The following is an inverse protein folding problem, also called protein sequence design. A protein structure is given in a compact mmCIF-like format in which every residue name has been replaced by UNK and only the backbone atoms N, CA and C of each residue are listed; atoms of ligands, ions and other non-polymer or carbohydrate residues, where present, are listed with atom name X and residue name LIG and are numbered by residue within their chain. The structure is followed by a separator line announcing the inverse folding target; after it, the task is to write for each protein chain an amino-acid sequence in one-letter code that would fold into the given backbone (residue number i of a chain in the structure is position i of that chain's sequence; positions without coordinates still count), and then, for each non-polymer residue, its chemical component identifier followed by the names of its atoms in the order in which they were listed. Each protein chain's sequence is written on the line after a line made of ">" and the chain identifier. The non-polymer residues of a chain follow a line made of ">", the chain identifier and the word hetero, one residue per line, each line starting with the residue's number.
data_IF_638463871739
#
_entry.id   IF_638463871739
#
_cell.length_a   1.000
_cell.length_b   1.000
_cell.length_c   1.000
_cell.angle_alpha   90.00
_cell.angle_beta   90.00
_cell.angle_gamma   90.00
#
_symmetry.space_group_name_H-M   'P 1'
#
loop_
_entity.id
_entity.type
_entity.pdbx_description
1 polymer ?
#
# COMPACT_ATOMS: atom_id res chain seq x y z
N UNK A 1 16.77 14.63 -3.62
CA UNK A 1 17.07 14.12 -5.29
C UNK A 1 17.34 12.56 -5.48
N UNK A 2 16.04 12.17 -4.76
CA UNK A 2 15.42 10.97 -4.89
C UNK A 2 14.53 10.17 -5.39
N UNK A 3 13.48 11.27 -5.71
CA UNK A 3 12.10 10.79 -6.62
C UNK A 3 12.74 11.27 -8.20
N UNK A 4 13.28 11.54 -8.43
CA UNK A 4 13.49 11.93 -10.02
C UNK A 4 13.84 11.18 -11.00
N UNK A 5 14.75 10.04 -10.65
CA UNK A 5 15.06 9.27 -11.67
C UNK A 5 14.28 7.92 -12.22
N UNK A 6 12.82 7.79 -11.32
CA UNK A 6 12.01 6.44 -11.22
C UNK A 6 10.84 6.44 -11.68
N UNK A 7 10.77 7.70 -12.27
CA UNK A 7 9.37 8.31 -12.65
C UNK A 7 8.87 8.53 -14.13
N UNK A 8 9.36 7.61 -14.63
CA UNK A 8 9.62 7.35 -16.35
C UNK A 8 9.26 6.47 -17.22
N UNK A 9 8.75 4.89 -16.85
CA UNK A 9 9.16 4.10 -17.34
C UNK A 9 8.18 3.28 -16.57
N UNK A 10 7.92 2.64 -15.78
CA UNK A 10 7.78 1.41 -15.00
C UNK A 10 5.88 1.79 -14.58
N UNK A 11 5.81 2.89 -14.55
CA UNK A 11 4.24 3.50 -13.69
C UNK A 11 3.46 3.85 -14.75
N UNK A 12 3.63 4.52 -15.76
CA UNK A 12 2.30 4.55 -17.44
C UNK A 12 1.70 3.46 -17.40
N UNK A 13 2.19 1.75 -16.99
CA UNK A 13 2.23 0.83 -18.53
C UNK A 13 0.93 -0.37 -17.58
N UNK A 14 0.91 -0.49 -15.99
CA UNK A 14 0.23 -1.73 -15.64
C UNK A 14 -1.12 -1.35 -14.76
N UNK A 15 -1.91 -0.35 -14.72
CA UNK A 15 -3.08 -0.12 -14.72
C UNK A 15 -4.66 -0.07 -15.23
N UNK A 16 -5.08 -1.54 -15.06
CA UNK A 16 -6.01 -0.57 -15.40
C UNK A 16 -7.55 -0.50 -14.67
N UNK A 17 -7.90 0.66 -14.01
CA UNK A 17 -9.18 1.01 -13.50
C UNK A 17 -9.93 0.34 -13.28
N UNK A 18 -10.06 -0.76 -12.47
CA UNK A 18 -11.49 -1.03 -11.90
C UNK A 18 -11.89 -0.12 -10.93
N UNK A 19 -13.07 0.41 -11.40
CA UNK A 19 -13.80 1.08 -10.39
C UNK A 19 -14.87 0.28 -9.63
N UNK A 20 -14.72 0.15 -8.50
CA UNK A 20 -15.89 -0.41 -7.61
C UNK A 20 -17.17 0.00 -7.96
N UNK A 21 -18.22 -0.77 -8.62
CA UNK A 21 -19.25 -1.31 -9.40
C UNK A 21 -19.95 -1.55 -7.86
N UNK A 22 -20.71 -0.95 -7.14
CA UNK A 22 -21.56 -1.27 -6.47
C UNK A 22 -23.16 -1.52 -6.80
N UNK A 23 -23.21 -2.43 -7.08
CA UNK A 23 -24.95 -2.96 -7.35
C UNK A 23 -25.33 -3.82 -6.62
N UNK A 24 -26.56 -3.42 -5.62
CA UNK A 24 -27.32 -4.23 -5.09
C UNK A 24 -28.14 -5.22 -5.99
N UNK A 25 -27.96 -6.25 -6.19
CA UNK A 25 -29.43 -7.27 -6.48
C UNK A 25 -29.51 -8.36 -5.67
N UNK A 26 -31.04 -7.95 -4.84
CA UNK A 26 -31.65 -8.77 -3.96
C UNK A 26 -32.34 -10.13 -5.01
N UNK A 27 -31.97 -11.22 -5.02
CA UNK A 27 -32.57 -12.34 -5.27
C UNK A 27 -32.03 -13.70 -4.09
N UNK A 28 -33.04 -14.04 -3.29
CA UNK A 28 -33.07 -15.27 -2.08
C UNK A 28 -33.37 -16.34 -3.02
N UNK A 29 -32.48 -17.30 -2.93
CA UNK A 29 -32.88 -18.74 -3.36
C UNK A 29 -31.71 -19.68 -2.63
N UNK A 30 -32.72 -20.65 -1.74
CA UNK A 30 -32.24 -21.37 -1.12
C UNK A 30 -31.03 -22.18 -1.46
N UNK A 31 -30.46 -23.04 -0.58
CA UNK A 31 -29.67 -24.20 -0.74
C UNK A 31 -28.41 -25.02 -1.22
N UNK A 32 -27.25 -25.12 -0.51
CA UNK A 32 -25.76 -25.78 -0.83
C UNK A 32 -25.10 -24.47 -0.32
N UNK A 33 -24.64 -24.80 1.01
CA UNK A 33 -23.58 -24.60 1.80
C UNK A 33 -22.49 -24.21 0.74
N UNK A 34 -22.17 -22.98 -0.16
CA UNK A 34 -20.90 -22.98 -0.40
C UNK A 34 -20.29 -22.30 0.31
N UNK A 35 -18.99 -22.76 0.68
CA UNK A 35 -17.71 -21.90 1.29
C UNK A 35 -17.54 -21.24 1.12
N UNK A 36 -18.28 -19.79 0.80
CA UNK A 36 -17.41 -18.39 0.26
C UNK A 36 -15.83 -18.54 0.86
N UNK A 37 -15.08 -19.21 0.18
CA UNK A 37 -13.19 -18.84 0.64
C UNK A 37 -12.85 -17.71 0.57
N UNK A 38 -13.37 -16.99 1.51
CA UNK A 38 -12.66 -15.69 1.59
C UNK A 38 -11.36 -15.33 1.75
N UNK A 39 -11.31 -14.62 0.50
CA UNK A 39 -9.37 -14.79 0.01
C UNK A 39 -8.82 -14.06 1.69
N UNK A 40 -7.37 -14.45 1.62
CA UNK A 40 -7.06 -13.52 2.50
C UNK A 40 -6.13 -12.56 2.03
N UNK A 41 -5.49 -10.94 2.63
CA UNK A 41 -4.85 -10.13 2.21
C UNK A 41 -3.42 -10.93 1.61
N UNK A 42 -2.76 -11.95 2.31
CA UNK A 42 -1.87 -12.17 1.22
C UNK A 42 -2.36 -12.94 0.06
N UNK A 43 -2.91 -13.83 0.11
CA UNK A 43 -3.58 -14.38 -1.21
C UNK A 43 -4.02 -13.37 -2.41
N UNK A 44 -4.65 -12.89 -2.00
CA UNK A 44 -4.70 -11.27 -2.54
C UNK A 44 -3.52 -10.84 -3.64
N UNK A 45 -2.58 -10.27 -2.99
CA UNK A 45 -1.40 -9.58 -3.32
C UNK A 45 -0.75 -10.64 -3.73
N UNK A 46 -0.80 -11.98 -3.73
CA UNK A 46 0.14 -13.08 -4.15
C UNK A 46 -0.54 -13.36 -5.92
N UNK A 47 -2.13 -13.35 -5.86
CA UNK A 47 -2.36 -12.92 -7.12
C UNK A 47 -2.30 -12.09 -8.06
N UNK A 48 -1.66 -10.76 -7.80
CA UNK A 48 -1.65 -10.03 -8.62
C UNK A 48 0.22 -9.99 -9.37
N UNK A 49 1.22 -11.18 -8.60
CA UNK A 49 2.47 -11.09 -8.76
C UNK A 49 2.60 -11.12 -10.27
N UNK A 50 1.89 -12.70 -11.14
CA UNK A 50 2.03 -12.71 -12.21
C UNK A 50 2.17 -11.44 -13.25
N UNK A 51 1.28 -10.59 -13.19
CA UNK A 51 1.60 -9.21 -13.88
C UNK A 51 2.60 -8.15 -13.88
N UNK A 52 3.48 -8.36 -12.99
CA UNK A 52 4.86 -7.84 -12.75
C UNK A 52 5.85 -8.55 -12.53
N UNK A 53 5.48 -9.84 -12.81
CA UNK A 53 7.26 -10.90 -12.78
C UNK A 53 7.15 -11.42 -14.14
N UNK A 54 6.53 -10.63 -15.20
CA UNK A 54 6.62 -10.57 -16.48
C UNK A 54 8.08 -9.39 -16.81
N UNK A 55 8.01 -8.78 -16.26
CA UNK A 55 9.53 -7.75 -16.48
C UNK A 55 10.44 -7.41 -15.33
N UNK A 56 10.62 -8.73 -14.31
CA UNK A 56 11.36 -8.88 -13.34
C UNK A 56 12.08 -9.99 -13.82
N UNK A 57 13.55 -10.33 -13.19
CA UNK A 57 14.37 -11.42 -13.39
C UNK A 57 13.57 -12.91 -12.80
N UNK A 58 13.40 -14.08 -12.79
CA UNK A 58 12.90 -15.24 -12.75
C UNK A 58 12.96 -15.08 -11.05
N UNK A 59 14.13 -14.89 -10.65
CA UNK A 59 14.70 -15.13 -9.34
C UNK A 59 13.85 -14.37 -7.98
N UNK A 60 13.42 -12.65 -8.70
CA UNK A 60 12.37 -12.38 -8.14
C UNK A 60 11.11 -12.70 -7.77
N UNK A 61 10.83 -13.60 -8.43
CA UNK A 61 9.21 -14.38 -7.75
C UNK A 61 9.27 -14.65 -6.41
N UNK A 62 10.57 -15.41 -6.02
CA UNK A 62 10.96 -15.99 -4.80
C UNK A 62 10.71 -15.20 -3.43
N UNK A 63 11.28 -13.65 -4.18
CA UNK A 63 11.70 -12.73 -3.25
C UNK A 63 10.54 -11.98 -2.74
N UNK A 64 9.15 -11.83 -4.08
CA UNK A 64 8.26 -11.17 -3.80
C UNK A 64 7.34 -11.39 -2.99
N UNK A 65 7.30 -13.11 -3.22
CA UNK A 65 6.40 -14.19 -2.01
C UNK A 65 7.07 -13.86 -0.47
N UNK A 66 7.92 -14.06 -0.48
CA UNK A 66 8.71 -13.96 0.72
C UNK A 66 8.39 -12.74 1.73
N UNK A 67 8.55 -11.49 0.94
CA UNK A 67 8.15 -10.31 1.32
C UNK A 67 6.68 -10.54 1.82
N UNK A 68 5.29 -10.65 0.73
CA UNK A 68 4.09 -10.98 1.24
C UNK A 68 3.72 -11.72 2.11
N UNK A 69 4.70 -12.96 2.33
CA UNK A 69 4.55 -13.72 4.04
C UNK A 69 5.09 -12.91 4.79
N UNK A 70 5.93 -12.51 4.55
CA UNK A 70 7.06 -11.32 5.79
C UNK A 70 5.93 -10.43 6.26
N UNK A 71 4.80 -10.00 5.74
CA UNK A 71 3.82 -8.69 6.03
C UNK A 71 3.13 -8.73 7.04
N UNK A 72 3.03 -7.76 7.85
CA UNK A 72 2.33 -7.97 9.31
C UNK A 72 0.52 -7.55 9.26
N UNK A 73 -0.06 -7.89 10.03
CA UNK A 73 -1.62 -7.65 10.08
C UNK A 73 -2.30 -6.72 9.18
N UNK A 74 -1.30 -5.50 9.16
CA UNK A 74 -1.60 -4.08 8.68
C UNK A 74 -1.15 -4.24 6.88
N UNK A 75 -0.43 -4.90 6.84
CA UNK A 75 0.29 -4.99 5.65
C UNK A 75 1.37 -4.49 5.41
N UNK A 76 2.15 -3.87 6.38
CA UNK A 76 3.66 -3.48 6.54
C UNK A 76 4.87 -4.59 6.36
N UNK A 77 5.87 -4.05 5.74
CA UNK A 77 6.81 -4.65 6.26
C UNK A 77 7.50 -4.13 7.18
N UNK A 78 7.67 -4.81 8.66
CA UNK A 78 8.39 -4.65 9.61
C UNK A 78 10.05 -5.02 9.63
N UNK A 79 10.54 -6.47 9.11
CA UNK A 79 11.20 -6.66 9.11
C UNK A 79 12.33 -5.59 7.51
N UNK A 80 13.58 -5.79 8.88
CA UNK A 80 14.44 -4.66 8.02
C UNK A 80 15.04 -5.70 6.66
N UNK A 81 14.98 -4.50 5.79
CA UNK A 81 15.63 -5.03 4.10
C UNK A 81 17.20 -5.81 4.81
N UNK A 82 18.36 -5.32 5.49
CA UNK A 82 19.03 -6.20 5.26
C UNK A 82 19.63 -7.34 5.68
N UNK A 83 18.43 -7.54 6.79
CA UNK A 83 17.87 -9.05 7.08
C UNK A 83 17.42 -9.95 6.06
N UNK A 84 16.42 -9.60 5.42
CA UNK A 84 15.71 -9.98 4.75
C UNK A 84 16.63 -10.71 3.83
N UNK A 85 17.61 -8.99 2.65
CA UNK A 85 18.86 -9.20 1.74
C UNK A 85 19.82 -10.97 2.01
N UNK A 86 19.91 -10.57 3.41
CA UNK A 86 20.82 -11.66 3.97
C UNK A 86 20.30 -13.18 3.99
N UNK A 87 18.94 -13.30 4.28
CA UNK A 87 17.82 -14.42 4.52
C UNK A 87 17.75 -15.08 2.99
N UNK A 88 18.12 -14.28 2.30
CA UNK A 88 17.61 -14.65 0.80
C UNK A 88 18.97 -14.18 -0.45
N UNK A 89 20.03 -14.36 0.70
CA UNK A 89 21.67 -14.47 -0.02
C UNK A 89 21.46 -13.74 -1.38
N UNK A 90 20.92 -12.42 -1.42
CA UNK A 90 20.86 -11.20 -2.32
C UNK A 90 21.55 -9.94 -1.85
N UNK A 91 21.70 -8.82 -2.72
CA UNK A 91 21.79 -7.61 -2.14
C UNK A 91 20.75 -7.02 -1.55
N UNK A 92 21.18 -5.69 -0.53
CA UNK A 92 20.23 -4.68 -0.13
C UNK A 92 19.30 -4.29 -1.43
N UNK A 93 20.22 -3.74 -2.15
CA UNK A 93 19.67 -2.99 -3.32
C UNK A 93 18.78 -3.91 -4.53
N UNK A 94 18.74 -5.56 -3.98
CA UNK A 94 17.90 -6.68 -4.94
C UNK A 94 16.79 -6.78 -4.12
N UNK A 95 17.09 -7.18 -2.81
CA UNK A 95 15.58 -6.99 -2.20
C UNK A 95 14.74 -5.70 -1.98
N UNK A 96 15.35 -4.43 -1.85
CA UNK A 96 15.00 -2.94 -1.74
C UNK A 96 13.86 -2.97 -3.39
N UNK A 97 14.59 -3.65 -5.03
CA UNK A 97 13.94 -3.36 -5.63
C UNK A 97 12.78 -4.64 -5.69
N UNK A 98 12.87 -5.97 -5.44
CA UNK A 98 11.72 -6.38 -4.54
C UNK A 98 10.71 -5.92 -4.36
N UNK A 99 10.91 -5.24 -2.85
CA UNK A 99 10.35 -4.55 -1.87
C UNK A 99 9.29 -3.67 -3.28
N UNK A 100 9.61 -2.91 -4.15
CA UNK A 100 9.31 -2.06 -4.72
C UNK A 100 8.18 -2.36 -5.67
N UNK A 101 8.72 -3.73 -6.19
CA UNK A 101 7.80 -4.40 -7.25
C UNK A 101 6.40 -4.73 -6.22
N UNK A 102 7.00 -5.45 -4.96
CA UNK A 102 5.49 -5.97 -4.14
C UNK A 102 4.58 -4.60 -4.05
N UNK A 103 5.14 -3.25 -3.72
CA UNK A 103 4.39 -1.75 -3.45
C UNK A 103 3.76 -1.68 -4.41
N UNK A 104 4.01 -1.84 -6.06
CA UNK A 104 3.43 -1.50 -6.68
C UNK A 104 2.34 -2.49 -6.93
N UNK A 105 1.86 -3.16 -6.44
CA UNK A 105 0.86 -4.17 -6.28
C UNK A 105 -0.40 -3.21 -5.65
N UNK A 106 -1.75 -3.91 -5.63
CA UNK A 106 -3.08 -3.25 -5.04
C UNK A 106 -3.15 -3.90 -3.71
N UNK A 107 -3.24 -3.73 -2.69
CA UNK A 107 -4.09 -2.02 -2.20
C UNK A 107 -2.72 -1.63 -2.31
N UNK A 108 -3.34 -0.07 -2.39
CA UNK A 108 -1.85 0.94 -2.68
C UNK A 108 -1.52 0.92 -1.39
N UNK A 109 -0.05 1.36 -0.90
CA UNK A 109 0.75 1.10 0.29
C UNK A 109 0.99 0.00 1.18
N UNK A 110 0.55 -1.15 0.55
CA UNK A 110 1.09 -2.27 0.63
C UNK A 110 2.81 -2.65 0.87
N UNK A 111 3.03 -3.23 1.79
CA UNK A 111 4.80 -3.61 2.23
C UNK A 111 5.56 -1.94 2.47
N UNK A 112 4.86 -0.93 2.93
CA UNK A 112 5.32 -0.09 3.68
C UNK A 112 6.41 -0.10 4.81
N UNK A 113 6.90 0.12 4.55
CA UNK A 113 8.02 0.38 6.63
C UNK A 113 7.28 1.03 7.51
N UNK A 114 6.81 2.08 6.87
CA UNK A 114 5.87 3.21 8.06
C UNK A 114 4.67 3.86 7.84
N UNK A 115 4.30 4.31 8.18
CA UNK A 115 2.86 5.14 8.09
C UNK A 115 2.93 5.94 7.25
N UNK A 116 4.19 6.90 7.71
CA UNK A 116 4.54 7.89 6.57
C UNK A 116 4.79 7.42 4.94
N UNK A 117 5.69 6.11 4.86
CA UNK A 117 5.83 5.68 3.64
C UNK A 117 4.37 4.99 2.73
N UNK A 118 3.63 4.44 3.49
CA UNK A 118 2.38 3.92 3.06
C UNK A 118 1.56 5.11 2.74
N UNK A 119 0.91 6.48 3.55
CA UNK A 119 0.60 7.73 3.11
C UNK A 119 1.10 7.93 1.45
N UNK A 120 2.31 8.17 1.55
CA UNK A 120 3.61 8.87 0.54
C UNK A 120 3.07 7.69 -1.03
N UNK A 121 3.10 6.57 -0.81
CA UNK A 121 2.73 5.45 -2.18
C UNK A 121 1.06 5.85 -2.08
N UNK A 122 0.29 6.10 -1.66
CA UNK A 122 -1.21 6.67 -1.89
C UNK A 122 -0.96 8.09 -2.58
N UNK A 123 -0.13 8.89 -1.90
CA UNK A 123 -0.01 10.10 -2.55
C UNK A 123 0.58 10.34 -3.98
N UNK A 124 1.09 9.72 -4.40
CA UNK A 124 2.09 9.02 -5.84
C UNK A 124 0.51 8.78 -6.26
N UNK A 125 0.03 8.04 -6.27
CA UNK A 125 -0.98 7.81 -6.83
C UNK A 125 -2.30 9.02 -7.09
N UNK A 126 -2.56 9.79 -6.21
CA UNK A 126 -3.31 10.76 -6.41
C UNK A 126 -3.26 12.18 -6.63
N UNK A 127 -4.35 12.54 -7.77
CA UNK A 127 -3.89 14.10 -7.85
C UNK A 127 -3.87 15.26 -7.64
N UNK A 128 -3.63 14.86 -6.16
CA UNK A 128 -3.65 15.79 -4.67
C UNK A 128 -1.67 15.84 -4.72
N UNK A 129 -1.29 15.04 -5.01
CA UNK A 129 0.29 15.33 -5.62
C UNK A 129 1.24 16.25 -5.00
N UNK A 130 1.66 16.84 -4.79
CA UNK A 130 2.53 18.30 -4.68
C UNK A 130 3.41 17.88 -3.35
N UNK A 131 4.09 19.50 -3.90
CA UNK A 131 5.55 19.69 -2.00
C UNK A 131 4.47 19.71 -1.30
N UNK A 132 3.28 19.88 -0.78
CA UNK A 132 2.80 20.66 0.57
C UNK A 132 2.14 19.57 1.18
N UNK A 133 1.39 18.43 0.43
CA UNK A 133 0.64 17.68 0.93
C UNK A 133 2.15 16.20 1.28
N UNK A 134 2.90 16.46 0.42
CA UNK A 134 4.06 15.42 1.23
C UNK A 134 5.08 15.86 1.99
N UNK A 135 5.26 17.66 2.35
CA UNK A 135 6.07 17.51 3.56
C UNK A 135 4.61 17.21 4.75
N UNK A 136 3.57 17.81 4.68
CA UNK A 136 2.58 17.68 5.55
C UNK A 136 2.96 15.68 5.91
N UNK A 137 2.93 15.06 5.17
CA UNK A 137 2.88 13.37 5.55
C UNK A 137 4.27 13.37 6.05
N UNK A 138 5.31 14.02 5.93
CA UNK A 138 7.26 13.77 6.64
C UNK A 138 7.22 14.64 7.47
N UNK A 139 6.60 15.55 7.81
CA UNK A 139 6.89 16.72 8.94
C UNK A 139 5.90 16.65 9.91
N UNK A 140 4.51 17.08 9.49
CA UNK A 140 3.82 17.29 9.99
C UNK A 140 2.05 16.52 10.59
N UNK A 141 2.38 14.80 10.54
CA UNK A 141 1.53 13.89 10.72
C UNK A 141 0.96 14.04 12.16
N UNK A 142 2.14 14.18 13.05
CA UNK A 142 1.59 14.64 14.42
C UNK A 142 0.51 15.25 14.92
N UNK A 143 1.02 16.63 14.21
CA UNK A 143 -0.04 18.01 13.90
C UNK A 143 -1.56 18.03 13.57
N UNK A 144 -1.51 17.00 12.25
CA UNK A 144 -2.55 16.33 11.48
C UNK A 144 -3.60 15.70 12.70
N UNK A 145 -3.00 14.85 13.03
CA UNK A 145 -3.54 13.57 14.01
C UNK A 145 -4.15 14.53 15.50
N UNK A 146 -3.63 15.39 15.61
CA UNK A 146 -4.06 16.25 16.82
C UNK A 146 -5.39 17.69 15.96
N UNK A 147 -5.70 17.30 14.56
CA UNK A 147 -6.23 18.32 14.06
C UNK A 147 -6.04 19.84 14.08
N UNK A 148 -4.30 19.80 14.35
CA UNK A 148 -3.64 21.02 14.02
C UNK A 148 -3.76 22.08 13.20
N UNK A 149 -4.73 21.93 12.63
CA UNK A 149 -4.40 22.92 10.97
C UNK A 149 -4.13 24.22 11.07
N UNK A 150 -4.32 25.55 12.02
CA UNK A 150 -3.53 26.28 11.95
C UNK A 150 -2.23 26.62 11.89
N UNK A 151 -1.54 25.59 12.46
CA UNK A 151 -0.46 25.45 12.91
C UNK A 151 0.05 24.95 11.36
N UNK A 152 0.21 24.04 10.97
CA UNK A 152 0.15 23.65 9.73
C UNK A 152 0.43 24.41 8.37
N UNK A 153 -0.61 25.14 8.73
CA UNK A 153 -0.85 26.36 7.47
C UNK A 153 0.50 27.17 7.72
N UNK A 154 0.36 27.61 9.26
CA UNK A 154 0.90 28.71 9.64
C UNK A 154 3.17 28.27 8.73
N UNK A 155 3.19 26.91 9.48
CA UNK A 155 4.58 26.24 9.09
C UNK A 155 4.95 26.49 7.60
N UNK A 156 3.73 25.90 6.80
CA UNK A 156 3.81 25.83 5.57
C UNK A 156 3.77 26.96 4.48
N UNK A 157 3.25 28.34 5.48
CA UNK A 157 3.01 29.90 4.82
C UNK A 157 2.14 29.73 3.59
N UNK A 158 1.05 28.74 3.80
CA UNK A 158 0.24 28.78 3.00
C UNK A 158 -1.83 29.31 3.47
N UNK A 159 -2.63 29.61 2.98
CA UNK A 159 -3.84 30.10 3.42
C UNK A 159 -4.33 28.77 4.08
N UNK A 160 -5.22 29.25 5.19
CA UNK A 160 -5.40 27.75 5.79
C UNK A 160 -7.10 27.15 5.18
N UNK A 161 -7.17 27.45 4.25
CA UNK A 161 -8.56 26.96 3.49
C UNK A 161 -7.30 25.74 2.14
N UNK A 162 -6.42 26.08 1.82
CA UNK A 162 -5.50 25.03 1.44
C UNK A 162 -4.99 23.91 2.30
N UNK A 163 -4.24 24.36 3.49
CA UNK A 163 -4.09 23.34 4.41
C UNK A 163 -5.26 22.14 5.02
N UNK A 164 -6.03 22.84 4.92
CA UNK A 164 -7.29 22.06 5.19
C UNK A 164 -7.44 21.22 4.10
N UNK A 165 -8.27 21.50 2.30
CA UNK A 165 -7.95 20.77 1.77
C UNK A 165 -6.92 19.58 1.62
N UNK A 166 -5.47 19.98 1.94
CA UNK A 166 -4.63 18.82 1.97
C UNK A 166 -4.74 18.00 3.10
N UNK A 167 -5.23 18.48 4.13
CA UNK A 167 -5.10 17.77 5.55
C UNK A 167 -6.18 16.56 5.17
N UNK A 168 -7.73 17.22 4.36
CA UNK A 168 -8.95 16.41 4.47
C UNK A 168 -8.24 15.31 3.13
N UNK A 169 -7.64 15.45 1.70
CA UNK A 169 -6.91 14.35 1.42
C UNK A 169 -5.91 13.29 2.07
N UNK A 170 -5.19 13.75 2.95
CA UNK A 170 -4.19 12.97 3.59
C UNK A 170 -5.34 11.94 4.85
N UNK A 171 -5.87 12.50 5.14
CA UNK A 171 -7.03 12.13 6.17
C UNK A 171 -8.05 11.06 5.52
N UNK A 172 -8.13 11.43 4.22
CA UNK A 172 -9.19 10.11 3.56
C UNK A 172 -8.01 9.14 3.19
N UNK A 173 -6.78 8.70 3.43
CA UNK A 173 -6.06 7.45 2.83
C UNK A 173 -6.31 6.65 3.69
N UNK A 174 -6.21 5.22 3.15
CA UNK A 174 -6.02 4.09 4.23
C UNK A 174 -4.90 3.98 5.33
N UNK A 175 -4.94 4.01 5.92
CA UNK A 175 -3.69 3.63 6.70
C UNK A 175 -2.79 2.27 6.91
N UNK A 176 -4.19 1.22 6.66
CA UNK A 176 -3.99 -0.27 6.86
C UNK A 176 -4.51 -0.87 5.85
N UNK A 177 -3.38 -1.16 4.84
CA UNK A 177 -3.79 -1.65 3.18
C UNK A 177 -4.45 -3.12 3.02
N UNK A 178 -4.58 -4.06 4.78
CA UNK A 178 -5.11 -5.32 4.54
C UNK A 178 -6.21 -4.96 5.01
N UNK A 179 -6.75 -3.64 5.25
CA UNK A 179 -8.15 -3.11 5.63
C UNK A 179 -9.65 -3.78 5.06
N UNK A 180 -10.60 -4.74 5.16
CA UNK A 180 -11.40 -5.32 4.91
C UNK A 180 -11.34 -6.98 4.36
N UNK A 181 -10.08 -7.35 4.36
CA UNK A 181 -9.76 -8.87 4.29
C UNK A 181 -9.71 -9.60 5.41
N UNK A 182 -9.64 -10.91 5.45
CA UNK A 182 -9.89 -11.64 6.22
C UNK A 182 -8.00 -11.74 6.84
N UNK A 183 -8.28 -11.30 8.28
CA UNK A 183 -7.05 -11.84 9.55
C UNK A 183 -6.37 -13.32 9.20
N UNK A 184 -5.59 -14.23 8.95
CA UNK A 184 -4.90 -15.54 8.86
C UNK A 184 -5.45 -16.02 10.49
N UNK A 185 -5.57 -15.25 11.27
CA UNK A 185 -6.52 -15.45 13.08
C UNK A 185 -7.39 -15.99 12.71
N UNK A 186 -8.73 -15.71 11.66
CA UNK A 186 -9.88 -15.31 11.66
C UNK A 186 -9.97 -17.29 10.60
N UNK A 187 -9.14 -17.51 10.12
CA UNK A 187 -9.39 -19.10 9.76
C UNK A 187 -9.64 -19.91 10.77
N UNK A 188 -10.65 -20.64 10.54
CA UNK A 188 -11.07 -21.84 11.75
C UNK A 188 -10.05 -22.87 11.37
N UNK A 189 -9.59 -23.40 12.46
CA UNK A 189 -8.05 -24.29 12.55
C UNK A 189 -9.49 -25.64 12.53
N UNK A 190 -9.33 -26.61 11.59
CA UNK A 190 -10.21 -27.61 11.47
C UNK A 190 -8.73 -28.58 12.08
N UNK A 191 -9.18 -29.05 13.55
CA UNK A 191 -8.71 -30.15 14.08
C UNK A 191 -8.93 -31.57 13.48
#
# INVERSE_FOLDING_TARGET
>A
TFCEDFSGSIFETVIPSRQAANENDSAQTADGGSIQHQETFSEYVKEQLPQILKYLPFRYAAWCEYIIDSLDHRGYLDEPLDLLASFMGSSVEEATQALYAVQSLAPTGVGARSLEECLTLQLAHSPYFNKYTLNIIQDYLPLLAKGNIEKISKNLKIPFAEAQRYCQVIQAFNPIPSNGFLQSSDLPVYI
#
